data_IF_051371326836
#
_entry.id   IF_051371326836
#
_cell.length_a   1.000
_cell.length_b   1.000
_cell.length_c   1.000
_cell.angle_alpha   90.00
_cell.angle_beta   90.00
_cell.angle_gamma   90.00
#
_symmetry.space_group_name_H-M   'P 1'
#
loop_
_entity.id
_entity.type
_entity.pdbx_description
1 polymer ?
#
# COMPACT_ATOMS: atom_id res chain seq x y z
N UNK A 1 -21.92 -12.50 0.36
CA UNK A 1 -20.32 -11.52 0.77
C UNK A 1 -19.99 -12.10 2.27
N UNK A 2 -18.98 -13.31 2.75
CA UNK A 2 -18.65 -13.56 3.97
C UNK A 2 -17.72 -12.77 4.70
N UNK A 3 -18.02 -12.01 5.29
CA UNK A 3 -17.54 -10.85 6.31
C UNK A 3 -16.16 -11.17 6.87
N UNK A 4 -16.38 -12.06 7.53
CA UNK A 4 -15.44 -12.88 8.60
C UNK A 4 -14.15 -12.66 7.17
N UNK A 5 -14.37 -13.94 6.07
CA UNK A 5 -13.10 -13.99 5.18
C UNK A 5 -12.71 -12.70 4.93
N UNK A 6 -13.66 -11.56 4.47
CA UNK A 6 -13.46 -10.29 4.01
C UNK A 6 -11.88 -9.71 4.61
N UNK A 7 -12.38 -9.67 6.68
CA UNK A 7 -11.81 -9.25 7.48
C UNK A 7 -10.37 -9.88 7.18
N UNK A 8 -10.35 -11.06 7.55
CA UNK A 8 -9.34 -11.99 7.48
C UNK A 8 -8.31 -11.96 6.15
N UNK A 9 -8.67 -11.54 5.14
CA UNK A 9 -7.81 -11.65 3.76
C UNK A 9 -7.84 -9.97 3.83
N UNK A 10 -8.27 -8.91 3.93
CA UNK A 10 -7.84 -7.72 4.45
C UNK A 10 -6.42 -7.23 5.49
N UNK A 11 -6.61 -8.33 6.35
CA UNK A 11 -5.67 -8.78 7.57
C UNK A 11 -4.43 -9.18 6.81
N UNK A 12 -4.39 -10.29 6.42
CA UNK A 12 -3.75 -10.73 5.42
C UNK A 12 -2.73 -9.63 4.58
N UNK A 13 -3.78 -9.02 3.70
CA UNK A 13 -3.50 -8.18 2.11
C UNK A 13 -2.70 -6.95 3.08
N UNK A 14 -3.11 -6.38 4.19
CA UNK A 14 -2.33 -5.25 5.09
C UNK A 14 -0.66 -5.81 5.87
N UNK A 15 -0.68 -6.86 6.15
CA UNK A 15 0.71 -7.66 6.46
C UNK A 15 1.87 -8.00 5.54
N UNK A 16 0.80 -8.43 4.49
CA UNK A 16 1.93 -8.62 3.45
C UNK A 16 2.21 -7.22 2.75
N UNK A 17 1.65 -6.25 2.77
CA UNK A 17 2.28 -5.17 2.42
C UNK A 17 3.18 -4.52 3.09
N UNK A 18 2.74 -4.37 4.87
CA UNK A 18 3.31 -3.96 5.53
C UNK A 18 5.19 -4.61 4.90
N UNK A 19 4.72 -5.76 4.63
CA UNK A 19 6.29 -6.47 4.90
C UNK A 19 7.05 -6.19 3.06
N UNK A 20 6.34 -6.05 2.72
CA UNK A 20 7.23 -5.64 1.23
C UNK A 20 7.43 -4.07 1.16
N UNK A 21 6.99 -2.90 1.83
CA UNK A 21 6.91 -2.21 1.83
C UNK A 21 8.16 -1.75 2.91
N UNK A 22 7.89 -2.42 3.68
CA UNK A 22 8.88 -2.28 5.16
C UNK A 22 10.05 -3.01 4.93
N UNK A 23 10.32 -3.96 4.06
CA UNK A 23 11.90 -4.61 3.60
C UNK A 23 12.27 -3.55 2.86
N UNK A 24 11.58 -3.00 1.53
CA UNK A 24 11.80 -2.13 0.80
C UNK A 24 12.44 -0.69 1.44
N UNK A 25 11.63 -0.17 2.06
CA UNK A 25 12.22 0.95 2.93
C UNK A 25 13.54 0.52 3.56
N UNK A 26 13.51 -0.05 4.40
CA UNK A 26 15.21 -0.37 5.03
C UNK A 26 16.19 -0.96 4.46
N UNK A 27 15.91 -1.48 2.56
CA UNK A 27 16.88 -2.08 1.86
C UNK A 27 17.60 -0.71 1.01
N UNK A 28 16.73 0.29 0.85
CA UNK A 28 17.04 1.28 0.02
C UNK A 28 16.06 2.22 -0.30
N UNK A 29 14.81 2.39 0.24
CA UNK A 29 14.49 3.53 -0.24
C UNK A 29 14.51 4.93 1.27
N UNK A 30 15.01 4.20 2.49
CA UNK A 30 15.00 5.09 3.55
C UNK A 30 16.07 6.25 3.40
N UNK A 31 17.24 6.08 2.90
CA UNK A 31 18.19 7.34 2.46
C UNK A 31 17.93 8.17 1.28
N UNK A 32 17.18 7.43 0.22
CA UNK A 32 16.13 8.42 -0.76
C UNK A 32 15.55 9.30 -0.15
N UNK A 33 14.77 8.44 0.86
CA UNK A 33 13.67 9.49 1.72
C UNK A 33 14.34 10.74 2.45
N UNK A 34 15.34 10.19 3.21
CA UNK A 34 15.75 11.35 4.09
C UNK A 34 16.75 12.05 3.27
N UNK A 35 17.14 12.21 2.37
CA UNK A 35 17.79 12.76 1.26
C UNK A 35 16.75 14.01 0.88
N UNK A 36 15.57 13.25 0.46
CA UNK A 36 14.92 13.92 -0.27
C UNK A 36 14.13 15.14 0.90
N UNK A 37 13.52 15.09 1.96
CA UNK A 37 13.40 15.42 2.73
C UNK A 37 13.94 16.87 3.61
N UNK A 38 15.09 15.99 3.48
CA UNK A 38 16.70 17.63 4.31
C UNK A 38 16.75 18.65 3.03
N UNK A 39 16.27 17.88 1.59
CA UNK A 39 16.45 19.33 0.19
C UNK A 39 15.05 20.38 0.77
N UNK A 40 13.99 19.82 1.27
CA UNK A 40 13.25 20.73 1.73
C UNK A 40 12.88 21.13 2.78
N UNK A 41 13.79 20.97 3.83
CA UNK A 41 14.14 21.65 5.31
C UNK A 41 13.02 21.14 5.79
N UNK A 42 12.40 20.12 5.99
CA UNK A 42 11.30 19.52 6.46
C UNK A 42 11.80 17.88 7.13
N UNK A 43 12.47 17.38 8.06
CA UNK A 43 12.92 16.23 8.32
C UNK A 43 12.02 15.23 8.68
N UNK A 44 11.97 14.12 8.52
CA UNK A 44 11.13 12.65 8.26
C UNK A 44 10.75 12.81 9.61
N UNK A 45 9.23 12.43 10.53
CA UNK A 45 9.48 12.30 11.88
C UNK A 45 9.15 10.33 11.54
N UNK A 46 10.64 10.23 11.76
CA UNK A 46 10.71 8.26 11.82
C UNK A 46 10.27 7.65 13.32
N UNK A 47 9.16 8.24 13.87
CA UNK A 47 8.57 7.72 15.04
C UNK A 47 8.08 6.71 15.01
N UNK A 48 7.61 5.58 16.17
CA UNK A 48 6.99 4.85 16.26
C UNK A 48 5.40 4.93 15.92
N UNK A 49 5.18 6.39 16.34
CA UNK A 49 3.59 6.79 15.66
C UNK A 49 3.44 6.88 14.41
N UNK A 50 4.14 7.39 13.24
CA UNK A 50 3.70 7.12 12.26
C UNK A 50 3.50 6.01 11.74
N UNK A 51 4.70 5.10 11.78
CA UNK A 51 4.57 3.39 11.80
C UNK A 51 3.53 2.59 11.72
N UNK A 52 3.20 2.53 13.57
CA UNK A 52 1.98 2.58 13.76
C UNK A 52 0.56 2.88 13.34
N UNK A 53 0.17 4.14 12.96
CA UNK A 53 -0.86 5.03 12.21
C UNK A 53 -0.11 4.43 10.84
N UNK A 54 0.41 4.15 9.41
CA UNK A 54 0.67 3.65 8.59
C UNK A 54 -0.04 2.14 8.71
N UNK A 55 0.35 1.08 9.62
CA UNK A 55 0.42 -0.33 9.63
C UNK A 55 -1.36 0.30 9.74
N UNK A 56 -1.93 0.43 10.78
CA UNK A 56 -3.36 0.74 10.83
C UNK A 56 -4.35 1.10 9.85
N UNK A 57 -3.41 2.34 9.04
CA UNK A 57 -4.62 2.58 7.68
C UNK A 57 -4.12 1.43 6.44
N UNK A 58 -3.48 0.71 6.68
CA UNK A 58 -3.49 0.03 5.36
C UNK A 58 -4.71 -0.97 5.92
N UNK A 59 -5.15 -1.61 6.75
CA UNK A 59 -6.16 -2.97 7.34
C UNK A 59 -7.59 -1.96 6.77
N UNK A 60 -8.22 -0.61 6.62
CA UNK A 60 -9.17 -0.82 6.30
C UNK A 60 -9.07 -0.67 4.71
N UNK A 61 -7.78 -0.14 3.86
CA UNK A 61 -7.20 -0.31 2.28
C UNK A 61 -7.77 -1.75 2.28
N UNK A 62 -7.00 -2.96 2.63
CA UNK A 62 -6.86 -4.57 2.71
C UNK A 62 -8.38 -4.98 2.92
N UNK A 63 -9.26 -4.46 3.64
CA UNK A 63 -10.72 -4.65 4.03
C UNK A 63 -11.22 -4.10 2.74
N UNK A 64 -10.97 -2.94 2.47
CA UNK A 64 -11.94 -2.17 1.27
C UNK A 64 -11.85 -3.57 -0.54
N UNK A 65 -10.44 -3.48 -0.64
CA UNK A 65 -9.93 -4.06 -1.99
C UNK A 65 -10.94 -5.76 -1.84
N UNK A 66 -10.80 -6.43 -0.78
CA UNK A 66 -11.42 -7.55 -0.40
C UNK A 66 -12.44 -7.74 -0.32
N UNK A 67 -13.11 -6.63 0.36
CA UNK A 67 -14.85 -6.68 0.14
C UNK A 67 -15.02 -6.51 -1.37
N UNK A 68 -14.58 -5.80 -2.01
CA UNK A 68 -14.81 -5.18 -3.80
C UNK A 68 -14.79 -6.63 -4.80
N UNK A 69 -13.74 -7.46 -4.08
CA UNK A 69 -13.50 -8.84 -4.84
C UNK A 69 -14.12 -9.69 -4.29
N UNK A 70 -14.89 -9.67 -3.33
CA UNK A 70 -15.67 -10.62 -2.85
C UNK A 70 -17.41 -10.22 -3.16
N UNK A 71 -17.40 -9.18 -3.56
CA UNK A 71 -18.71 -8.58 -4.47
C UNK A 71 -18.50 -9.24 -5.55
N UNK A 72 -18.63 -9.76 -6.62
CA UNK A 72 -18.08 -10.44 -7.52
C UNK A 72 -18.55 -12.00 -7.45
N UNK A 73 -19.74 -12.25 -8.25
CA UNK A 73 -20.19 -13.17 -8.49
C UNK A 73 -19.21 -14.90 -8.45
N UNK A 74 -18.04 -14.49 -9.06
CA UNK A 74 -16.91 -15.40 -8.56
C UNK A 74 -16.00 -14.41 -8.03
N UNK A 75 -15.38 -14.57 -6.47
CA UNK A 75 -14.94 -14.01 -5.78
C UNK A 75 -12.88 -14.56 -6.54
N UNK A 76 -12.23 -13.39 -7.07
CA UNK A 76 -10.82 -13.59 -7.93
C UNK A 76 -10.06 -12.54 -7.53
N UNK A 77 -8.85 -13.03 -7.43
CA UNK A 77 -7.33 -12.43 -7.15
C UNK A 77 -7.37 -11.03 -8.13
N UNK A 78 -7.37 -11.47 -9.41
CA UNK A 78 -7.86 -10.26 -10.66
C UNK A 78 -8.97 -9.42 -10.48
N UNK A 79 -9.70 -9.05 -9.36
CA UNK A 79 -11.00 -8.56 -8.93
C UNK A 79 -9.91 -7.56 -8.26
N UNK A 80 -9.39 -8.41 -6.99
CA UNK A 80 -8.66 -7.10 -6.08
C UNK A 80 -7.31 -6.48 -6.68
N UNK A 81 -6.61 -7.38 -7.70
CA UNK A 81 -5.29 -6.68 -8.70
C UNK A 81 -5.78 -5.33 -8.85
N UNK A 82 -7.55 -5.37 -9.73
CA UNK A 82 -7.76 -4.29 -10.17
C UNK A 82 -8.44 -3.01 -8.82
N UNK A 83 -8.73 -3.57 -8.33
CA UNK A 83 -8.99 -2.78 -7.16
C UNK A 83 -7.74 -2.28 -6.41
N UNK A 84 -7.07 -2.40 -6.36
CA UNK A 84 -5.35 -2.53 -5.70
C UNK A 84 -4.80 -1.20 -6.50
N UNK A 85 -4.73 -1.48 -8.12
CA UNK A 85 -4.31 -0.86 -8.87
C UNK A 85 -5.03 0.54 -9.17
N UNK A 86 -6.31 0.94 -8.73
CA UNK A 86 -6.87 1.89 -8.54
C UNK A 86 -7.06 2.73 -7.64
N UNK A 87 -6.39 1.94 -6.36
CA UNK A 87 -6.33 2.65 -4.69
C UNK A 87 -4.66 3.22 -5.40
N UNK A 88 -3.80 2.43 -5.65
CA UNK A 88 -1.95 2.76 -6.08
C UNK A 88 -2.58 4.50 -6.77
N UNK A 89 -3.24 4.39 -7.95
CA UNK A 89 -3.58 5.14 -8.88
C UNK A 89 -3.36 6.42 -7.68
N UNK A 90 -4.78 6.31 -7.13
CA UNK A 90 -5.11 7.32 -6.76
C UNK A 90 -4.08 8.12 -5.71
N UNK A 91 -3.34 7.10 -4.72
CA UNK A 91 -2.40 7.60 -3.71
C UNK A 91 -1.16 7.98 -4.67
N UNK A 92 -1.00 7.50 -5.71
CA UNK A 92 0.10 8.14 -6.37
C UNK A 92 -0.05 9.59 -6.89
N UNK A 93 -1.30 9.80 -7.26
CA UNK A 93 -1.69 10.82 -7.97
C UNK A 93 -1.86 12.15 -6.65
N UNK A 94 -1.90 11.48 -5.58
CA UNK A 94 -1.97 12.65 -4.28
C UNK A 94 -0.07 12.67 -3.37
N UNK A 95 0.63 11.75 -4.20
CA UNK A 95 2.07 11.53 -3.87
C UNK A 95 2.55 12.77 -4.66
N UNK A 96 2.38 12.34 -5.72
CA UNK A 96 2.79 13.49 -6.89
C UNK A 96 2.26 14.62 -7.18
N UNK A 97 0.94 15.07 -6.35
CA UNK A 97 0.45 16.55 -6.51
C UNK A 97 1.04 16.81 -4.94
N UNK A 98 1.53 16.19 -4.21
CA UNK A 98 2.20 16.82 -3.03
C UNK A 98 4.23 17.34 -3.14
N UNK A 99 3.98 15.51 -3.70
CA UNK A 99 5.58 16.00 -4.22
C UNK A 99 5.87 17.07 -5.11
N UNK A 100 4.91 18.08 -6.25
CA UNK A 100 5.34 19.26 -7.08
C UNK A 100 5.23 20.34 -5.99
N UNK A 101 4.15 20.13 -4.65
CA UNK A 101 3.85 21.83 -4.04
C UNK A 101 5.40 21.46 -3.32
N UNK A 102 5.68 20.69 -2.80
CA UNK A 102 6.82 20.56 -1.52
C UNK A 102 7.96 20.55 -2.41
N UNK A 103 8.21 20.29 -3.62
CA UNK A 103 9.45 20.39 -4.52
C UNK A 103 10.47 19.05 -4.13
N UNK A 104 9.18 18.02 -3.92
CA UNK A 104 10.18 16.25 -3.73
C UNK A 104 10.52 16.04 -4.79
N UNK A 105 11.82 15.68 -4.82
CA UNK A 105 12.28 14.96 -5.94
C UNK A 105 11.52 13.70 -6.57
N UNK A 106 11.52 13.94 -7.51
CA UNK A 106 10.71 13.19 -8.69
C UNK A 106 11.11 11.44 -8.53
N UNK A 107 12.47 11.77 -8.26
CA UNK A 107 12.97 10.03 -8.31
C UNK A 107 12.54 9.16 -7.17
N UNK A 108 12.49 10.27 -6.04
CA UNK A 108 11.65 9.47 -4.53
C UNK A 108 10.33 8.94 -4.57
N UNK A 109 9.62 10.01 -5.35
CA UNK A 109 7.87 9.93 -5.60
C UNK A 109 7.97 7.95 -6.57
N UNK A 110 8.70 8.10 -7.89
CA UNK A 110 8.43 7.35 -8.74
C UNK A 110 9.32 5.76 -7.81
N UNK A 111 10.20 5.61 -7.10
CA UNK A 111 10.75 4.67 -6.48
C UNK A 111 9.82 4.42 -5.19
N UNK A 112 9.09 5.35 -4.32
CA UNK A 112 8.09 5.06 -3.23
C UNK A 112 6.60 4.32 -4.36
N UNK A 113 5.89 4.89 -5.44
CA UNK A 113 5.23 4.51 -6.12
C UNK A 113 5.55 3.24 -6.48
N UNK A 114 6.71 2.97 -7.53
CA UNK A 114 6.75 1.58 -7.80
C UNK A 114 6.55 0.52 -6.60
N UNK A 115 7.32 0.54 -5.44
CA UNK A 115 7.47 -0.43 -4.28
C UNK A 115 5.80 -0.22 -3.72
N UNK A 116 5.03 0.44 -3.92
CA UNK A 116 3.49 0.31 -3.55
C UNK A 116 3.10 -0.36 -4.53
N UNK A 117 2.80 0.01 -5.50
CA UNK A 117 2.17 -1.27 -6.78
C UNK A 117 2.40 -2.33 -6.56
N UNK A 118 3.64 -2.35 -6.31
CA UNK A 118 4.80 -4.16 -6.09
C UNK A 118 3.98 -4.85 -4.57
N UNK A 119 3.72 -3.82 -3.90
CA UNK A 119 3.44 -4.54 -2.63
C UNK A 119 1.98 -4.80 -2.53
N UNK A 120 1.35 -3.52 -3.24
CA UNK A 120 -0.36 -3.88 -3.64
C UNK A 120 -0.74 -5.04 -4.19
N UNK A 121 -0.32 -5.86 -5.08
CA UNK A 121 -0.40 -6.59 -6.12
C UNK A 121 0.18 -7.67 -5.66
N UNK A 122 1.35 -8.40 -4.51
CA UNK A 122 1.81 -8.98 -3.86
C UNK A 122 0.59 -9.02 -2.79
N UNK A 123 -0.18 -8.12 -1.86
CA UNK A 123 -1.09 -8.32 -0.82
C UNK A 123 -2.05 -8.74 -1.61
N UNK A 124 -2.59 -8.59 -2.78
CA UNK A 124 -3.65 -8.70 -3.69
C UNK A 124 -3.82 -10.40 -4.11
N UNK A 125 -2.99 -10.84 -4.60
CA UNK A 125 -2.57 -12.10 -4.62
C UNK A 125 -2.56 -12.67 -3.40
N UNK A 126 -1.90 -12.47 -2.37
CA UNK A 126 -2.32 -13.56 -0.99
C UNK A 126 -3.53 -13.37 -0.08
N UNK A 127 -4.42 -12.42 -0.27
CA UNK A 127 -5.46 -11.74 -0.18
C UNK A 127 -6.68 -12.03 -0.71
N UNK A 128 -6.48 -12.09 -2.18
CA UNK A 128 -7.38 -12.87 -3.25
C UNK A 128 -7.56 -14.33 -3.22
N UNK A 129 -6.15 -15.29 -3.13
CA UNK A 129 -6.23 -16.02 -2.85
C UNK A 129 -6.89 -16.81 -1.83
N UNK A 130 -6.77 -15.71 -0.41
CA UNK A 130 -7.09 -16.41 1.09
C UNK A 130 -8.98 -16.46 0.90
N UNK A 131 -9.65 -15.58 -0.51
CA UNK A 131 -11.03 -15.86 -0.41
C UNK A 131 -11.35 -16.89 -1.37
N UNK A 132 -10.99 -17.59 -2.10
CA UNK A 132 -10.99 -18.84 -2.91
C UNK A 132 -10.78 -19.93 -2.51
N UNK A 133 -10.33 -20.07 -1.42
CA UNK A 133 -10.21 -21.46 -0.29
C UNK A 133 -11.25 -22.14 -0.17
N UNK A 134 -11.94 -22.36 -1.24
CA UNK A 134 -13.25 -23.59 -0.53
C UNK A 134 -13.20 -25.15 -1.78
#
# INVERSE_FOLDING_TARGET
>A
IKWRRVVAGGALWAVVYNLVWGVAWFAFMREEWLDAVAAIGHPLPLTAEVWFLWAAMTLPIGVAIMGHAASHERPSWKASIHAAVAVWLLMTLGMVGWGVQESIPVRAIALDSTVNIVGMVAASLAGGWSLRAD
#
